data_IF_658192670298
#
_entry.id   IF_658192670298
#
_cell.length_a   1.000
_cell.length_b   1.000
_cell.length_c   1.000
_cell.angle_alpha   90.00
_cell.angle_beta   90.00
_cell.angle_gamma   90.00
#
_symmetry.space_group_name_H-M   'P 1'
#
loop_
_entity.id
_entity.type
_entity.pdbx_description
1 polymer ?
#
# COMPACT_ATOMS: atom_id res chain seq x y z
N UNK A 1 6.12 -13.89 3.98
CA UNK A 1 4.61 -14.59 3.52
C UNK A 1 3.96 -14.21 4.47
N UNK A 2 3.12 -13.68 4.11
CA UNK A 2 2.19 -12.95 5.22
C UNK A 2 0.63 -12.38 4.65
N UNK A 3 0.11 -12.20 5.50
CA UNK A 3 -1.36 -11.41 4.85
C UNK A 3 -1.47 -10.16 4.67
N UNK A 4 -1.57 -9.75 3.06
CA UNK A 4 -1.47 -8.49 3.06
C UNK A 4 -1.98 -7.43 3.94
N UNK A 5 -2.98 -8.05 4.31
CA UNK A 5 -3.68 -7.36 5.58
C UNK A 5 -2.60 -7.13 6.90
N UNK A 6 -1.94 -7.61 6.70
CA UNK A 6 -0.73 -7.90 7.78
C UNK A 6 0.80 -6.53 7.41
N UNK A 7 0.74 -6.59 5.82
CA UNK A 7 1.95 -5.82 5.35
C UNK A 7 1.44 -4.44 4.72
N UNK A 8 0.10 -4.33 5.43
CA UNK A 8 -0.32 -2.44 5.47
C UNK A 8 0.55 -1.60 6.46
N UNK A 9 1.49 -1.36 6.04
CA UNK A 9 2.80 -0.49 6.97
C UNK A 9 3.49 0.26 5.68
N UNK A 10 2.56 1.48 5.59
CA UNK A 10 2.88 2.53 4.52
C UNK A 10 3.01 1.95 3.30
N UNK A 11 2.82 0.98 2.65
CA UNK A 11 3.30 0.23 1.65
C UNK A 11 1.76 -0.42 0.64
N UNK A 12 0.53 0.50 1.10
CA UNK A 12 -0.37 0.57 1.08
C UNK A 12 -0.75 1.12 -0.43
N UNK A 13 -2.31 0.79 -1.20
CA UNK A 13 -2.45 1.41 -2.40
C UNK A 13 -3.30 2.35 -2.23
N UNK A 14 -3.58 3.52 -2.78
CA UNK A 14 -4.16 4.56 -2.19
C UNK A 14 -4.53 5.61 -1.38
N UNK A 15 -4.87 6.80 -1.05
CA UNK A 15 -4.83 7.46 0.23
C UNK A 15 -5.42 6.62 1.40
N UNK A 16 -4.88 6.38 2.67
CA UNK A 16 -5.45 6.15 3.82
C UNK A 16 -5.95 6.90 4.43
N UNK A 17 -7.60 6.44 4.46
CA UNK A 17 -8.27 7.29 5.48
C UNK A 17 -8.46 6.51 7.15
N UNK A 18 -8.41 7.44 7.87
CA UNK A 18 -8.31 6.88 9.25
C UNK A 18 -7.14 6.15 9.38
N UNK A 19 -5.88 6.50 8.82
CA UNK A 19 -4.94 5.73 8.78
C UNK A 19 -4.67 3.99 8.02
N UNK A 20 -6.02 4.10 7.25
CA UNK A 20 -6.05 2.40 7.06
C UNK A 20 -5.97 2.93 5.32
N UNK A 21 -5.63 2.00 4.74
CA UNK A 21 -5.78 1.91 3.36
C UNK A 21 -7.09 1.35 1.93
N UNK A 22 -7.54 2.38 1.41
CA UNK A 22 -8.74 1.99 0.74
C UNK A 22 -9.38 0.48 0.26
N UNK A 23 -8.58 -0.11 0.31
CA UNK A 23 -8.92 -1.98 0.17
C UNK A 23 -9.38 -2.44 1.18
N UNK A 24 -8.85 -2.13 2.49
CA UNK A 24 -9.38 -2.36 3.95
C UNK A 24 -11.18 -1.77 3.98
N UNK A 25 -11.44 -0.81 3.52
CA UNK A 25 -12.49 -0.31 3.55
C UNK A 25 -14.02 -0.85 2.63
N UNK A 26 -13.38 -1.94 1.27
CA UNK A 26 -13.83 -2.71 0.62
C UNK A 26 -14.66 -4.06 1.54
N UNK A 27 -13.49 -3.90 2.40
CA UNK A 27 -14.27 -5.12 3.62
C UNK A 27 -15.12 -4.82 4.35
N UNK A 28 -15.31 -3.27 5.62
CA UNK A 28 -15.99 -2.99 5.73
C UNK A 28 -17.41 -2.71 4.87
N UNK A 29 -17.39 -2.10 4.07
CA UNK A 29 -18.34 -1.62 3.91
C UNK A 29 -19.07 -3.37 3.17
N UNK A 30 -18.61 -4.47 2.56
CA UNK A 30 -19.30 -5.98 2.72
C UNK A 30 -20.11 -6.26 3.52
N UNK A 31 -19.14 -6.41 5.16
CA UNK A 31 -19.72 -6.72 6.25
C UNK A 31 -20.75 -5.78 6.53
N UNK A 32 -20.76 -4.43 6.21
CA UNK A 32 -22.10 -3.96 6.61
C UNK A 32 -22.94 -3.83 6.10
N UNK A 33 -23.41 -4.27 4.41
CA UNK A 33 -24.13 -4.43 3.55
C UNK A 33 -24.45 -5.86 4.12
N UNK A 34 -23.53 -7.04 4.47
CA UNK A 34 -24.48 -8.30 4.68
C UNK A 34 -24.73 -8.17 6.04
N UNK A 35 -24.59 -7.33 7.16
CA UNK A 35 -25.34 -7.35 8.15
C UNK A 35 -26.26 -6.35 8.08
N UNK A 36 -26.38 -5.19 7.08
CA UNK A 36 -27.54 -4.66 6.84
C UNK A 36 -28.85 -5.51 6.25
N UNK A 37 -28.50 -6.44 5.00
CA UNK A 37 -29.21 -7.24 4.57
C UNK A 37 -29.90 -8.59 5.61
N UNK A 38 -28.67 -8.85 6.70
CA UNK A 38 -29.76 -9.46 7.75
C UNK A 38 -30.48 -9.08 8.86
N UNK A 39 -30.50 -7.56 8.99
CA UNK A 39 -31.36 -7.06 9.50
C UNK A 39 -33.08 -6.75 8.95
N UNK A 40 -32.50 -6.31 7.20
CA UNK A 40 -33.53 -6.83 6.26
C UNK A 40 -34.60 -7.41 6.33
N UNK A 41 -34.18 -8.80 6.76
CA UNK A 41 -34.12 -9.98 6.51
C UNK A 41 -34.99 -10.62 8.02
N UNK A 42 -34.03 -9.98 8.89
CA UNK A 42 -34.98 -10.27 10.50
C UNK A 42 -36.30 -9.28 10.45
N UNK A 43 -36.83 -8.21 9.46
CA UNK A 43 -37.84 -8.04 9.94
C UNK A 43 -38.64 -7.71 8.46
N UNK A 44 -38.21 -8.78 7.75
CA UNK A 44 -39.07 -9.13 6.65
C UNK A 44 -40.00 -9.61 6.68
N UNK A 45 -41.23 -8.52 6.32
CA UNK A 45 -42.88 -8.98 6.42
C UNK A 45 -42.90 -10.47 6.13
N UNK A 46 -43.38 -11.51 7.07
CA UNK A 46 -43.73 -12.66 7.37
C UNK A 46 -44.05 -12.86 5.37
N UNK A 47 -43.59 -13.51 4.46
CA UNK A 47 -44.45 -13.71 3.30
C UNK A 47 -45.78 -14.56 3.15
N UNK A 48 -47.20 -13.70 3.65
CA UNK A 48 -47.80 -14.76 3.07
C UNK A 48 -48.13 -15.60 2.18
N UNK A 49 -47.47 -14.91 0.94
CA UNK A 49 -47.34 -15.39 -0.33
C UNK A 49 -46.37 -16.59 -0.38
N UNK A 50 -45.41 -16.72 0.58
CA UNK A 50 -44.67 -18.03 1.05
C UNK A 50 -45.31 -19.04 2.00
N UNK A 51 -45.96 -18.44 2.88
CA UNK A 51 -46.80 -19.35 3.20
C UNK A 51 -48.03 -20.27 2.71
N UNK A 52 -48.69 -19.35 1.79
CA UNK A 52 -49.82 -20.02 0.88
C UNK A 52 -48.79 -20.91 -0.51
N UNK A 53 -47.77 -20.95 -0.51
CA UNK A 53 -46.43 -21.00 -1.35
C UNK A 53 -46.64 -22.79 -1.10
N UNK A 54 -45.86 -22.53 0.04
CA UNK A 54 -45.90 -23.85 0.91
C UNK A 54 -46.94 -24.91 1.39
N UNK A 55 -48.00 -24.19 1.54
CA UNK A 55 -49.16 -24.89 1.83
C UNK A 55 -49.86 -25.90 3.02
N UNK A 56 -48.92 -25.12 3.96
CA UNK A 56 -48.84 -26.39 4.92
C UNK A 56 -47.30 -27.19 5.51
N UNK A 57 -46.52 -27.10 4.22
CA UNK A 57 -45.35 -28.13 4.16
C UNK A 57 -44.20 -27.75 5.18
N UNK A 58 -43.19 -27.78 5.65
CA UNK A 58 -42.25 -27.24 6.72
C UNK A 58 -40.95 -26.50 5.48
N UNK A 59 -40.98 -27.28 4.32
CA UNK A 59 -40.10 -26.93 3.69
C UNK A 59 -40.82 -26.83 1.94
N UNK A 60 -40.26 -25.99 1.19
CA UNK A 60 -40.47 -26.35 -0.25
C UNK A 60 -39.74 -27.45 -1.23
N UNK A 61 -41.09 -28.25 -1.58
CA UNK A 61 -40.71 -29.01 -2.29
C UNK A 61 -39.77 -28.71 -3.25
N UNK A 62 -38.56 -29.57 -4.11
CA UNK A 62 -37.91 -29.18 -4.93
C UNK A 62 -38.39 -29.35 -6.39
N UNK A 63 -38.93 -28.67 -7.35
CA UNK A 63 -39.54 -29.15 -8.82
C UNK A 63 -37.75 -29.83 -9.20
N UNK A 64 -37.64 -30.53 -10.44
CA UNK A 64 -36.67 -31.34 -10.84
C UNK A 64 -35.31 -29.76 -11.40
N UNK A 65 -35.74 -28.90 -12.20
CA UNK A 65 -34.91 -27.58 -11.80
C UNK A 65 -34.41 -26.96 -10.93
N UNK A 66 -35.14 -26.83 -9.98
CA UNK A 66 -34.60 -26.23 -8.73
C UNK A 66 -33.68 -27.15 -7.64
N UNK A 67 -33.95 -28.40 -7.88
CA UNK A 67 -33.23 -29.52 -6.95
C UNK A 67 -31.81 -29.58 -8.43
N UNK A 68 -31.64 -29.57 -9.22
CA UNK A 68 -30.79 -29.44 -10.20
C UNK A 68 -29.89 -27.65 -9.53
N UNK A 69 -30.05 -26.67 -9.92
CA UNK A 69 -30.05 -25.98 -9.43
C UNK A 69 -29.08 -25.80 -8.27
N UNK A 70 -30.01 -25.93 -7.09
CA UNK A 70 -29.27 -26.21 -5.92
C UNK A 70 -27.91 -27.02 -5.95
N UNK A 71 -28.34 -28.18 -6.16
CA UNK A 71 -27.07 -29.12 -6.58
C UNK A 71 -26.00 -28.49 -7.21
N UNK A 72 -26.21 -28.00 -8.50
CA UNK A 72 -24.87 -27.05 -8.87
C UNK A 72 -24.31 -25.92 -8.10
N UNK A 73 -25.02 -24.89 -7.58
CA UNK A 73 -24.67 -24.46 -6.49
C UNK A 73 -23.90 -24.71 -5.13
N UNK A 74 -24.49 -25.95 -4.82
CA UNK A 74 -23.50 -26.71 -3.59
C UNK A 74 -22.01 -27.31 -4.50
N UNK A 75 -22.02 -27.55 -5.23
CA UNK A 75 -20.70 -28.27 -6.28
C UNK A 75 -19.81 -26.83 -6.14
N UNK A 76 -19.77 -25.77 -6.78
CA UNK A 76 -19.58 -24.42 -6.44
C UNK A 76 -19.09 -24.00 -5.75
N UNK A 77 -20.21 -23.79 -4.73
CA UNK A 77 -19.31 -23.44 -3.33
C UNK A 77 -18.24 -24.97 -2.58
N UNK A 78 -18.58 -25.91 -2.82
CA UNK A 78 -18.30 -27.04 -2.31
C UNK A 78 -16.78 -27.21 -2.68
N UNK A 79 -16.38 -26.77 -4.18
CA UNK A 79 -15.26 -26.66 -4.41
C UNK A 79 -13.88 -25.40 -4.04
N UNK A 80 -15.06 -23.66 -3.93
CA UNK A 80 -14.51 -22.93 -3.44
C UNK A 80 -13.68 -23.36 -1.85
N UNK A 81 -14.84 -24.22 -1.26
CA UNK A 81 -14.47 -24.27 0.29
C UNK A 81 -13.34 -25.39 -0.07
N UNK A 82 -12.98 -25.81 -0.57
CA UNK A 82 -12.34 -27.08 -1.04
C UNK A 82 -10.83 -26.52 -1.43
N UNK A 83 -10.53 -25.38 -2.13
CA UNK A 83 -9.53 -25.03 -2.88
C UNK A 83 -9.57 -23.48 -1.91
N UNK A 84 -9.66 -23.33 -0.84
CA UNK A 84 -9.76 -22.29 0.33
C UNK A 84 -9.18 -23.41 1.84
N UNK A 85 -9.67 -24.83 1.91
CA UNK A 85 -8.82 -25.99 2.76
C UNK A 85 -7.70 -25.90 1.97
N UNK A 86 -7.66 -26.09 1.45
CA UNK A 86 -6.04 -26.42 0.26
C UNK A 86 -5.05 -25.56 0.11
N UNK A 87 -5.32 -24.35 -0.12
CA UNK A 87 -4.99 -23.30 -0.06
C UNK A 87 -4.04 -22.81 1.19
N UNK A 88 -5.04 -22.98 2.22
CA UNK A 88 -5.05 -21.70 3.72
C UNK A 88 -4.95 -23.26 5.42
N UNK A 89 -5.90 -24.22 4.65
CA UNK A 89 -5.95 -25.07 5.79
C UNK A 89 -7.14 -24.64 6.94
N UNK A 90 -7.34 -25.40 7.86
CA UNK A 90 -8.25 -24.90 8.88
C UNK A 90 -7.81 -23.87 9.86
N UNK A 91 -8.77 -23.65 10.24
CA UNK A 91 -8.50 -22.71 11.62
C UNK A 91 -7.64 -23.13 12.40
N UNK A 92 -6.07 -22.83 12.75
CA UNK A 92 -5.84 -21.69 12.99
C UNK A 92 -4.78 -20.99 11.77
N UNK A 93 -4.56 -22.02 10.85
CA UNK A 93 -3.85 -21.58 9.91
C UNK A 93 -4.25 -19.87 8.69
N UNK A 94 -3.71 -19.44 8.46
CA UNK A 94 -4.28 -18.11 8.05
C UNK A 94 -3.72 -18.05 6.27
N UNK A 95 -4.37 -17.32 5.40
CA UNK A 95 -3.90 -17.41 4.22
C UNK A 95 -2.62 -16.41 3.77
N UNK A 96 -2.13 -17.06 2.89
CA UNK A 96 -0.68 -16.01 2.57
C UNK A 96 -1.71 -15.00 1.21
N UNK A 97 -0.37 -14.08 1.41
CA UNK A 97 -0.71 -12.71 1.00
C UNK A 97 -0.95 -12.32 -0.62
N UNK A 98 0.35 -13.22 -1.19
CA UNK A 98 0.89 -13.40 -2.20
C UNK A 98 0.07 -14.37 -2.94
N UNK A 99 -0.42 -13.82 -4.06
CA UNK A 99 -1.37 -14.77 -5.09
C UNK A 99 -0.92 -16.12 -5.95
N UNK A 100 -0.99 -17.13 -5.33
CA UNK A 100 -0.24 -18.77 -5.69
C UNK A 100 -1.33 -19.03 -6.00
N UNK A 101 -1.35 -19.68 -7.56
CA UNK A 101 -2.38 -20.75 -8.08
C UNK A 101 -2.56 -21.47 -7.72
N UNK A 102 -3.44 -21.44 -7.55
CA UNK A 102 -4.45 -22.75 -6.93
C UNK A 102 -3.20 -24.50 -7.55
N UNK A 103 -2.89 -25.14 -6.41
CA UNK A 103 -2.12 -26.30 -6.66
C UNK A 103 -2.01 -27.72 -5.80
N UNK A 104 -2.27 -28.67 -6.64
CA UNK A 104 -2.71 -29.98 -5.37
C UNK A 104 -1.33 -30.80 -5.30
N UNK A 105 -0.11 -30.14 -5.07
CA UNK A 105 1.20 -30.03 -4.99
C UNK A 105 1.62 -29.76 -3.44
N UNK A 106 2.39 -30.90 -2.67
CA UNK A 106 2.33 -30.18 -1.30
C UNK A 106 3.15 -29.32 -1.60
N UNK A 107 4.41 -28.96 -2.15
CA UNK A 107 5.55 -28.42 -2.38
C UNK A 107 4.63 -27.35 -1.62
N UNK A 108 3.67 -26.61 -2.51
CA UNK A 108 3.28 -25.17 -2.85
C UNK A 108 2.02 -25.12 -1.25
N UNK A 109 2.05 -26.13 -0.86
CA UNK A 109 0.43 -26.12 -0.04
C UNK A 109 1.12 -25.68 1.44
N UNK A 110 1.35 -24.67 1.91
CA UNK A 110 1.80 -23.61 3.21
C UNK A 110 0.41 -23.94 3.74
N UNK A 111 0.31 -24.29 5.31
CA UNK A 111 -0.10 -24.11 6.09
C UNK A 111 0.69 -23.60 7.41
N UNK A 112 0.38 -21.74 7.54
CA UNK A 112 1.40 -21.48 8.61
C UNK A 112 0.43 -20.52 9.77
N UNK A 113 0.97 -20.90 10.53
CA UNK A 113 0.24 -20.36 12.17
C UNK A 113 1.05 -19.12 12.44
N UNK A 114 2.14 -18.65 11.78
CA UNK A 114 3.20 -17.58 12.24
C UNK A 114 2.63 -16.16 12.08
N UNK A 115 1.22 -15.81 11.17
CA UNK A 115 0.84 -15.30 11.08
C UNK A 115 -0.34 -14.59 12.35
N UNK A 116 -0.25 -15.66 13.08
CA UNK A 116 -1.10 -15.23 14.84
C UNK A 116 -0.15 -15.04 15.60
N UNK A 117 1.17 -15.29 15.53
CA UNK A 117 2.38 -14.48 16.47
C UNK A 117 2.53 -12.95 16.41
N UNK A 118 1.93 -12.50 17.55
CA UNK A 118 1.95 -10.92 17.31
C UNK A 118 0.52 -10.45 17.66
N UNK A 119 -0.57 -11.23 16.82
CA UNK A 119 -1.97 -10.30 17.11
C UNK A 119 -2.53 -10.02 18.00
N UNK A 120 -2.17 -10.75 19.63
CA UNK A 120 -2.88 -10.72 20.81
C UNK A 120 -2.17 -10.10 21.82
N UNK A 121 -0.81 -10.09 21.63
CA UNK A 121 -0.05 -9.55 22.30
C UNK A 121 0.58 -8.26 22.47
N UNK A 122 -0.66 -6.91 22.17
CA UNK A 122 -0.20 -5.74 22.26
C UNK A 122 -1.55 -5.15 21.96
N UNK A 123 -2.70 -5.70 22.14
CA UNK A 123 -3.96 -4.85 22.02
C UNK A 123 -3.85 -3.10 22.23
N UNK A 124 -3.53 -2.62 21.12
CA UNK A 124 -3.50 -1.45 21.34
C UNK A 124 -4.74 -0.83 19.95
N UNK A 125 -5.06 0.34 19.88
CA UNK A 125 -6.13 0.69 18.75
C UNK A 125 -5.34 0.79 17.37
N UNK A 126 -4.37 1.51 17.41
CA UNK A 126 -3.22 1.82 16.13
C UNK A 126 -2.04 0.67 16.54
N UNK A 127 -1.55 0.50 17.85
CA UNK A 127 -0.45 -0.18 18.36
C UNK A 127 0.67 0.38 17.39
N UNK A 128 1.70 -0.84 17.04
CA UNK A 128 3.09 -0.79 16.37
C UNK A 128 3.02 -0.63 14.81
N UNK A 129 1.50 -0.04 14.45
CA UNK A 129 0.82 0.22 13.27
C UNK A 129 0.92 1.47 14.09
N UNK A 130 0.54 2.57 14.58
CA UNK A 130 0.74 3.99 14.19
C UNK A 130 1.93 4.18 14.03
N UNK A 131 2.52 3.94 12.72
CA UNK A 131 3.82 4.58 12.41
C UNK A 131 3.94 6.01 11.80
N UNK A 132 4.00 6.95 12.78
CA UNK A 132 4.22 8.07 12.30
C UNK A 132 5.07 8.25 11.11
N UNK A 133 4.60 9.22 10.77
CA UNK A 133 5.17 9.40 8.84
C UNK A 133 6.97 9.73 9.41
N UNK A 134 8.20 9.67 9.42
CA UNK A 134 9.47 10.19 9.47
C UNK A 134 9.38 11.80 9.70
N UNK A 135 9.83 12.14 10.83
CA UNK A 135 10.25 13.31 10.93
C UNK A 135 11.18 14.12 9.81
N UNK A 136 10.19 14.99 8.55
CA UNK A 136 10.81 15.34 7.40
C UNK A 136 11.57 16.71 7.75
N UNK A 137 12.71 17.24 7.30
CA UNK A 137 13.81 18.46 7.72
C UNK A 137 12.81 19.30 7.03
N UNK A 138 12.19 18.84 6.39
CA UNK A 138 11.55 20.26 5.54
C UNK A 138 9.89 20.90 6.35
N UNK A 139 9.46 19.58 7.29
CA UNK A 139 8.07 19.80 7.60
C UNK A 139 8.44 20.30 9.16
N UNK A 140 7.42 21.49 9.55
CA UNK A 140 7.53 22.50 10.79
C UNK A 140 7.57 20.87 11.98
N UNK A 141 8.55 20.20 12.31
CA UNK A 141 8.25 18.77 13.15
C UNK A 141 9.11 19.81 14.54
N UNK A 142 9.55 20.94 14.38
CA UNK A 142 10.06 21.40 15.55
C UNK A 142 9.78 21.40 17.27
N UNK A 143 8.35 21.83 17.24
CA UNK A 143 7.41 22.03 18.15
C UNK A 143 7.05 20.96 18.81
N UNK A 144 6.52 20.08 17.41
CA UNK A 144 5.85 18.79 17.67
C UNK A 144 6.94 17.71 18.69
N UNK A 145 8.42 17.77 18.54
CA UNK A 145 9.85 16.88 18.63
C UNK A 145 10.29 17.51 20.05
N UNK A 146 10.00 19.21 20.62
CA UNK A 146 10.76 19.62 21.20
C UNK A 146 12.04 20.17 20.54
N UNK A 147 12.76 19.96 19.56
CA UNK A 147 14.13 20.27 19.42
C UNK A 147 13.72 21.53 17.94
N UNK A 148 14.77 22.36 18.14
CA UNK A 148 14.76 22.98 17.14
C UNK A 148 15.84 22.71 15.97
N UNK A 149 16.19 22.52 14.93
CA UNK A 149 17.47 22.30 13.94
C UNK A 149 17.84 23.35 13.75
N UNK A 150 19.37 23.80 14.18
CA UNK A 150 20.09 24.51 14.27
C UNK A 150 20.79 24.19 12.61
N UNK A 151 20.73 24.82 11.73
CA UNK A 151 21.48 25.08 10.41
C UNK A 151 22.61 26.01 10.73
N UNK A 152 23.06 26.33 11.65
CA UNK A 152 24.35 26.76 11.71
C UNK A 152 25.94 26.06 11.74
N UNK A 153 26.53 26.06 10.25
CA UNK A 153 27.56 25.10 10.71
C UNK A 153 28.76 25.22 11.76
N UNK A 154 28.71 26.16 12.56
CA UNK A 154 29.05 26.74 13.83
C UNK A 154 29.14 25.90 15.04
N UNK A 155 27.28 25.82 15.00
CA UNK A 155 26.79 24.95 15.95
C UNK A 155 26.79 23.28 15.70
N UNK A 156 27.48 22.94 15.03
CA UNK A 156 27.07 21.84 14.66
C UNK A 156 28.31 20.63 15.80
N UNK A 157 27.81 19.40 15.88
CA UNK A 157 28.32 18.89 16.91
C UNK A 157 30.23 18.50 16.14
N UNK A 158 30.52 18.93 15.40
CA UNK A 158 32.04 19.26 14.55
C UNK A 158 32.31 20.69 14.68
N UNK A 159 31.84 21.51 15.84
CA UNK A 159 32.54 22.90 15.80
C UNK A 159 34.04 23.06 15.48
N UNK A 160 34.61 21.85 16.31
CA UNK A 160 36.16 21.74 16.56
C UNK A 160 36.79 20.72 15.56
N UNK A 161 37.17 20.93 14.30
CA UNK A 161 37.84 20.32 13.17
C UNK A 161 39.00 20.81 13.12
N UNK A 162 40.29 19.83 13.32
CA UNK A 162 41.39 20.57 12.92
C UNK A 162 41.82 20.37 11.40
N UNK A 163 40.89 20.14 10.70
CA UNK A 163 41.44 20.06 9.45
C UNK A 163 39.55 20.40 8.36
N UNK A 164 39.93 21.61 8.09
CA UNK A 164 38.83 22.29 7.48
C UNK A 164 38.74 22.11 6.43
N UNK A 165 37.64 21.71 5.11
CA UNK A 165 37.39 21.80 4.10
C UNK A 165 36.87 23.60 3.84
N UNK A 166 37.75 24.14 2.79
CA UNK A 166 37.37 25.25 2.43
C UNK A 166 36.64 25.33 1.20
N UNK A 167 35.19 26.05 1.10
CA UNK A 167 34.68 25.95 -0.07
C UNK A 167 34.95 26.99 -0.83
N UNK A 168 35.77 26.19 -2.14
CA UNK A 168 36.84 27.19 -3.05
C UNK A 168 35.92 28.09 -4.00
N UNK A 169 34.64 27.31 -4.09
CA UNK A 169 33.52 27.60 -5.17
C UNK A 169 31.69 27.38 -4.71
N UNK A 170 31.13 28.78 -5.00
CA UNK A 170 29.59 28.65 -4.65
C UNK A 170 29.03 28.52 -5.78
N UNK A 171 28.21 28.10 -6.31
CA UNK A 171 27.01 28.23 -6.88
C UNK A 171 25.48 28.54 -6.82
N UNK A 172 24.80 29.51 -7.20
CA UNK A 172 23.59 29.18 -6.65
C UNK A 172 22.55 28.45 -7.91
N UNK A 173 21.86 27.62 -7.41
CA UNK A 173 21.32 26.78 -8.00
C UNK A 173 19.95 27.04 -8.21
N UNK A 174 19.00 27.47 -9.99
CA UNK A 174 17.65 28.36 -9.56
C UNK A 174 16.67 26.73 -9.27
N UNK A 175 16.39 26.59 -8.46
CA UNK A 175 15.66 25.51 -8.35
C UNK A 175 14.17 25.84 -7.04
N UNK A 176 13.00 25.90 -7.90
CA UNK A 176 12.10 26.57 -7.72
C UNK A 176 11.11 25.90 -6.31
N UNK A 177 11.79 24.72 -5.99
CA UNK A 177 11.22 23.75 -5.09
C UNK A 177 12.11 23.18 -4.22
N UNK A 178 11.94 22.97 -2.85
CA UNK A 178 12.90 22.24 -2.15
C UNK A 178 13.67 20.82 -2.24
N UNK A 179 14.70 20.68 -2.67
CA UNK A 179 15.25 19.90 -3.33
C UNK A 179 15.81 18.45 -2.03
N UNK A 180 15.13 17.37 -1.98
CA UNK A 180 15.09 16.01 -1.42
C UNK A 180 16.78 15.60 -2.02
N UNK A 181 16.88 15.68 -2.74
CA UNK A 181 18.12 14.32 -3.72
C UNK A 181 18.77 14.93 -4.75
N UNK A 182 19.34 15.22 -4.95
CA UNK A 182 20.67 15.25 -6.04
C UNK A 182 21.57 14.39 -6.39
N UNK A 183 21.44 13.61 -7.85
CA UNK A 183 22.51 12.70 -8.23
C UNK A 183 22.82 12.83 -9.39
N UNK A 184 24.17 12.74 -10.00
CA UNK A 184 24.66 12.42 -11.38
C UNK A 184 24.53 11.58 -12.03
N UNK A 185 23.72 11.33 -12.77
CA UNK A 185 23.21 10.06 -13.77
C UNK A 185 23.58 10.02 -15.01
N UNK A 186 23.83 8.59 -15.45
CA UNK A 186 23.65 9.31 -17.06
C UNK A 186 24.39 10.89 -17.79
N UNK A 187 25.54 11.29 -17.30
CA UNK A 187 25.61 12.34 -17.96
C UNK A 187 24.50 13.60 -17.79
N UNK A 188 23.83 13.57 -16.58
CA UNK A 188 23.38 14.30 -16.61
C UNK A 188 22.76 14.60 -14.52
N UNK A 189 22.47 15.65 -13.99
CA UNK A 189 21.94 15.63 -13.13
C UNK A 189 20.40 15.68 -12.54
N UNK A 190 19.95 14.76 -11.82
CA UNK A 190 18.63 14.09 -11.43
C UNK A 190 18.53 14.55 -10.36
N UNK A 191 17.85 15.50 -9.83
CA UNK A 191 17.16 16.41 -8.72
C UNK A 191 15.71 15.90 -8.59
N UNK A 192 15.90 15.45 -6.85
CA UNK A 192 14.34 15.17 -6.80
C UNK A 192 13.82 16.41 -5.59
N UNK A 193 12.11 16.65 -5.85
CA UNK A 193 11.54 17.01 -4.48
C UNK A 193 10.45 16.29 -4.11
N UNK A 194 10.03 16.70 -3.10
CA UNK A 194 8.62 15.65 -2.62
C UNK A 194 8.24 14.70 -3.61
N UNK A 195 7.25 15.31 -4.47
CA UNK A 195 7.03 13.95 -5.57
C UNK A 195 7.59 14.46 -6.92
N UNK A 196 8.06 15.80 -7.30
CA UNK A 196 8.65 15.91 -8.50
C UNK A 196 10.07 15.43 -8.75
N UNK A 197 10.41 14.96 -10.34
CA UNK A 197 11.58 14.84 -10.62
C UNK A 197 12.34 15.71 -11.17
N UNK A 198 13.42 16.17 -11.34
CA UNK A 198 13.62 16.89 -12.73
C UNK A 198 15.63 16.54 -13.16
N UNK A 199 15.43 16.41 -14.32
CA UNK A 199 16.66 16.26 -14.95
C UNK A 199 17.25 17.65 -15.34
N UNK A 200 18.38 17.50 -14.80
CA UNK A 200 19.50 19.11 -15.37
C UNK A 200 20.07 19.34 -15.96
N UNK A 201 20.55 19.81 -17.13
CA UNK A 201 22.41 20.07 -17.43
C UNK A 201 23.38 20.24 -16.59
N UNK A 202 24.50 20.14 -17.03
CA UNK A 202 25.93 20.23 -16.08
C UNK A 202 25.79 21.64 -15.65
N UNK A 203 24.96 23.03 -16.38
CA UNK A 203 24.44 23.87 -15.79
C UNK A 203 23.72 24.13 -14.40
N UNK A 204 23.18 23.11 -13.92
CA UNK A 204 22.02 22.57 -13.26
C UNK A 204 20.39 23.54 -13.75
N UNK A 205 20.48 23.86 -14.99
CA UNK A 205 19.32 24.01 -16.04
C UNK A 205 18.60 23.10 -16.31
N UNK A 206 17.22 23.16 -15.60
CA UNK A 206 15.97 22.16 -15.91
C UNK A 206 15.49 22.42 -17.15
N UNK A 207 15.93 20.29 -17.53
CA UNK A 207 15.91 20.22 -18.59
C UNK A 207 14.28 19.74 -19.33
N UNK A 208 14.50 18.72 -18.38
CA UNK A 208 12.97 17.58 -18.57
C UNK A 208 12.79 17.80 -16.77
N UNK A 209 10.84 17.56 -16.76
CA UNK A 209 10.94 16.94 -15.12
C UNK A 209 9.28 16.27 -15.03
N UNK A 210 9.06 15.49 -14.34
CA UNK A 210 7.42 15.10 -14.00
C UNK A 210 7.13 15.45 -12.60
N UNK A 211 5.74 15.57 -12.41
CA UNK A 211 5.30 15.25 -10.76
C UNK A 211 4.74 13.59 -10.74
N UNK A 212 4.51 13.13 -9.87
CA UNK A 212 4.29 11.91 -9.68
C UNK A 212 3.09 12.03 -9.31
N UNK A 213 1.86 11.40 -9.62
CA UNK A 213 1.08 11.32 -8.31
C UNK A 213 0.95 10.28 -7.48
N UNK A 214 0.99 10.92 -6.37
CA UNK A 214 1.89 9.92 -5.03
C UNK A 214 0.05 8.74 -4.82
N UNK A 215 -0.47 8.80 -5.29
CA UNK A 215 -1.90 8.14 -4.98
C UNK A 215 -2.02 7.05 -6.20
N UNK A 216 -1.20 6.87 -7.29
CA UNK A 216 -1.27 6.12 -8.05
C UNK A 216 -0.92 5.08 -8.12
N UNK A 217 -1.44 3.52 -7.74
CA UNK A 217 -1.25 2.46 -7.55
C UNK A 217 -0.49 2.42 -6.22
N UNK A 218 0.89 1.73 -5.94
CA UNK A 218 1.25 1.91 -5.17
C UNK A 218 1.81 3.47 -4.17
N UNK A 219 1.45 3.76 -2.75
CA UNK A 219 1.34 4.90 -2.90
C UNK A 219 3.08 5.38 -2.45
N UNK A 220 3.66 6.46 -2.62
CA UNK A 220 5.14 7.27 -2.33
C UNK A 220 5.10 7.74 -1.88
N UNK A 221 5.32 8.02 -0.65
CA UNK A 221 5.89 8.75 0.35
C UNK A 221 6.74 10.33 0.08
N UNK A 222 7.28 11.17 -0.01
CA UNK A 222 8.55 11.90 -0.38
C UNK A 222 9.47 11.05 -0.85
N UNK A 223 10.34 11.51 -1.90
CA UNK A 223 11.34 10.92 -2.51
C UNK A 223 12.46 11.13 -1.47
N UNK A 224 12.92 10.15 -1.50
CA UNK A 224 14.05 10.17 -0.23
C UNK A 224 15.59 9.40 -1.31
N UNK A 225 15.57 9.10 -2.33
CA UNK A 225 16.40 8.22 -3.49
C UNK A 225 15.72 8.34 -4.87
N UNK A 226 17.16 8.35 -5.90
CA UNK A 226 16.54 8.26 -7.33
C UNK A 226 17.98 7.38 -7.58
N UNK A 227 18.13 6.33 -8.02
CA UNK A 227 19.25 5.59 -8.51
C UNK A 227 19.07 5.13 -10.04
N UNK A 228 20.55 5.01 -10.66
CA UNK A 228 20.59 4.63 -12.33
C UNK A 228 20.19 2.89 -11.73
N UNK A 229 18.95 2.41 -13.20
CA UNK A 229 18.57 0.92 -13.06
C UNK A 229 18.37 0.74 -14.26
N UNK A 230 19.55 -0.47 -14.67
CA UNK A 230 19.43 -0.80 -15.95
C UNK A 230 20.25 0.36 -17.00
N UNK A 231 20.26 0.28 -18.42
CA UNK A 231 20.92 1.52 -18.86
C UNK A 231 20.02 3.31 -18.70
N UNK A 232 18.86 2.49 -19.20
CA UNK A 232 17.67 4.09 -19.60
C UNK A 232 16.79 3.84 -18.50
N UNK A 233 17.14 3.45 -17.18
CA UNK A 233 15.92 3.24 -16.06
C UNK A 233 16.32 3.93 -15.16
N UNK A 234 15.51 4.41 -14.36
CA UNK A 234 15.83 4.58 -12.49
C UNK A 234 14.46 3.99 -11.92
N UNK A 235 15.22 4.03 -10.68
CA UNK A 235 14.18 3.74 -9.48
C UNK A 235 14.11 4.36 -8.44
N UNK A 236 13.13 4.79 -8.45
CA UNK A 236 13.13 5.96 -7.20
C UNK A 236 12.42 5.03 -5.69
N UNK A 237 12.76 6.14 -4.79
CA UNK A 237 12.60 5.66 -3.62
C UNK A 237 11.73 6.15 -2.49
N UNK A 238 10.22 6.24 -2.20
CA UNK A 238 10.02 7.17 -1.36
C UNK A 238 10.38 6.44 0.27
N UNK A 239 9.70 7.09 0.85
CA UNK A 239 10.49 7.23 2.76
C UNK A 239 9.88 6.01 3.08
N UNK A 240 8.40 5.60 2.81
CA UNK A 240 7.72 4.46 3.56
C UNK A 240 8.26 2.97 2.78
N UNK A 241 9.35 3.34 2.10
CA UNK A 241 10.22 1.47 0.99
C UNK A 241 9.44 1.45 -0.31
N UNK A 242 8.09 2.40 -0.27
CA UNK A 242 7.55 1.91 -1.77
C UNK A 242 8.53 2.93 -2.96
N UNK A 243 8.98 1.56 -4.13
CA UNK A 243 9.83 2.22 -5.00
C UNK A 243 8.84 2.38 -6.74
N UNK A 244 9.22 3.16 -7.39
CA UNK A 244 8.98 3.08 -8.51
C UNK A 244 10.04 3.28 -9.85
N UNK A 245 10.29 2.48 -10.93
CA UNK A 245 10.56 2.15 -12.17
C UNK A 245 9.92 3.29 -13.18
N UNK A 246 10.80 3.76 -13.46
CA UNK A 246 10.40 5.03 -14.53
C UNK A 246 11.61 4.64 -15.31
N UNK A 247 11.55 4.88 -16.98
CA UNK A 247 12.22 5.42 -18.17
C UNK A 247 11.92 6.74 -18.43
N UNK A 248 12.81 7.99 -18.96
CA UNK A 248 12.50 9.21 -20.01
C UNK A 248 11.31 8.53 -21.58
N UNK A 249 10.67 9.15 -21.22
CA UNK A 249 9.82 8.95 -22.99
C UNK A 249 10.17 9.99 -23.52
N UNK A 250 10.26 10.26 -24.23
CA UNK A 250 10.60 11.75 -25.18
C UNK A 250 9.10 11.65 -25.92
N UNK A 251 8.07 10.69 -25.95
CA UNK A 251 6.73 10.89 -26.68
C UNK A 251 5.62 10.66 -25.57
N UNK A 252 5.69 11.18 -24.46
CA UNK A 252 4.99 11.24 -22.99
C UNK A 252 4.23 12.35 -23.50
N UNK A 253 2.75 12.89 -23.33
CA UNK A 253 1.58 13.11 -23.67
C UNK A 253 1.26 13.87 -21.74
N UNK A 254 0.88 14.81 -21.75
CA UNK A 254 -0.07 14.83 -20.55
C UNK A 254 -0.92 14.27 -20.29
N UNK A 255 -1.66 13.00 -20.68
CA UNK A 255 -2.88 11.99 -20.78
C UNK A 255 -2.06 10.72 -20.27
N UNK A 256 -1.16 10.22 -20.47
CA UNK A 256 0.15 9.45 -20.23
C UNK A 256 0.35 9.32 -18.75
#
# INVERSE_FOLDING_TARGET
YGNHAHRDLDQGFGLAVFGIHTYFWAEVVFWAVVLLLGVIFAFAPKFNAFEAELNGEKFRKYTKFSFAAVLISAIIVASNVFQAFVSTGVPPYVGQGDPVRFSLNPKYIIWSKEGWNGLWQNISFLGKRDVKAPDYAFAPASEKLGIKFDNDINNAPFAKINDELKITNEQTINFDKAINTLDYINNEFVASSKWDVAFLDNNFSVKEGFELDPYFSASIDPIIGIIPYMNDKFILMGSNKSFLRFAKNPNASEED
#
